data_IF_441861178461
#
_entry.id   IF_441861178461
#
_cell.length_a   1.000
_cell.length_b   1.000
_cell.length_c   1.000
_cell.angle_alpha   90.00
_cell.angle_beta   90.00
_cell.angle_gamma   90.00
#
_symmetry.space_group_name_H-M   'P 1'
#
loop_
_entity.id
_entity.type
_entity.pdbx_description
1 polymer ?
#
# COMPACT_ATOMS: atom_id res chain seq x y z
N UNK A 1 -11.85 23.56 14.70
CA UNK A 1 -12.04 22.98 15.89
C UNK A 1 -13.23 21.75 16.74
N UNK A 2 -12.99 20.45 16.07
CA UNK A 2 -13.95 19.81 16.39
C UNK A 2 -13.92 19.43 17.83
N UNK A 3 -13.62 20.10 18.93
CA UNK A 3 -13.35 19.43 20.23
C UNK A 3 -13.50 20.59 21.28
N UNK A 4 -13.97 21.55 20.79
CA UNK A 4 -14.28 22.72 21.66
C UNK A 4 -15.64 23.12 22.14
N UNK A 5 -16.05 22.38 23.63
CA UNK A 5 -17.06 23.01 24.38
C UNK A 5 -18.43 21.57 24.15
N UNK A 6 -18.05 19.98 23.69
CA UNK A 6 -18.98 19.52 24.11
C UNK A 6 -18.79 18.62 24.68
N UNK A 7 -19.60 18.53 26.06
CA UNK A 7 -19.21 17.33 26.88
C UNK A 7 -19.40 15.97 26.77
N UNK A 8 -20.10 15.84 25.37
CA UNK A 8 -20.32 14.73 24.71
C UNK A 8 -19.68 14.50 23.38
N UNK A 9 -19.48 13.28 23.31
CA UNK A 9 -18.75 13.02 22.13
C UNK A 9 -20.22 12.35 21.02
N UNK A 10 -19.68 13.27 19.73
CA UNK A 10 -20.51 12.75 18.63
C UNK A 10 -19.64 11.87 17.35
N UNK A 11 -19.76 10.93 17.79
CA UNK A 11 -19.76 10.04 16.71
C UNK A 11 -20.03 9.87 15.39
N UNK A 12 -21.23 10.66 14.80
CA UNK A 12 -21.41 10.92 13.64
C UNK A 12 -20.37 12.10 13.17
N UNK A 13 -20.38 13.52 13.28
CA UNK A 13 -19.45 14.27 13.30
C UNK A 13 -18.00 14.23 12.88
N UNK A 14 -17.54 12.79 13.77
CA UNK A 14 -16.37 12.59 13.65
C UNK A 14 -16.44 11.71 12.33
N UNK A 15 -17.01 10.93 12.48
CA UNK A 15 -17.06 9.80 11.10
C UNK A 15 -17.24 10.52 9.75
N UNK A 16 -18.20 11.65 9.56
CA UNK A 16 -17.84 12.51 8.40
C UNK A 16 -17.08 13.35 8.41
N UNK A 17 -16.26 14.32 9.23
CA UNK A 17 -14.88 14.56 9.53
C UNK A 17 -13.77 13.76 8.49
N UNK A 18 -13.96 12.66 9.01
CA UNK A 18 -12.68 11.86 8.63
C UNK A 18 -13.41 11.00 7.25
N UNK A 19 -14.20 10.73 6.91
CA UNK A 19 -14.87 10.50 5.52
C UNK A 19 -14.35 11.90 4.40
N UNK A 20 -14.71 13.03 4.34
CA UNK A 20 -14.53 14.05 4.33
C UNK A 20 -12.90 14.52 3.72
N UNK A 21 -12.18 14.11 4.79
CA UNK A 21 -10.45 14.50 4.65
C UNK A 21 -10.49 13.45 3.83
N UNK A 22 -10.73 12.05 4.11
CA UNK A 22 -10.17 11.24 3.18
C UNK A 22 -10.46 11.69 1.37
N UNK A 23 -11.71 11.65 1.28
CA UNK A 23 -12.74 12.13 0.10
C UNK A 23 -11.56 13.19 -0.56
N UNK A 24 -11.54 14.09 0.37
CA UNK A 24 -11.39 15.52 -0.48
C UNK A 24 -9.83 16.16 -0.18
N UNK A 25 -9.08 15.67 0.73
CA UNK A 25 -8.12 15.98 1.15
C UNK A 25 -6.82 14.44 0.38
N UNK A 26 -7.12 13.81 1.46
CA UNK A 26 -6.29 13.02 1.11
C UNK A 26 -5.66 11.89 -0.18
N UNK A 27 -7.08 11.47 -0.77
CA UNK A 27 -6.87 10.81 -1.79
C UNK A 27 -6.66 11.53 -3.21
N UNK A 28 -7.31 12.98 -3.30
CA UNK A 28 -6.80 13.64 -4.21
C UNK A 28 -5.37 14.24 -4.55
N UNK A 29 -4.73 14.28 -3.30
CA UNK A 29 -3.30 14.43 -3.57
C UNK A 29 -2.63 13.14 -3.78
N UNK A 30 -2.72 12.20 -3.32
CA UNK A 30 -2.20 10.96 -3.92
C UNK A 30 -2.47 10.57 -5.37
N UNK A 31 -3.84 10.72 -5.55
CA UNK A 31 -4.33 10.26 -6.76
C UNK A 31 -3.39 11.33 -7.81
N UNK A 32 -3.25 12.63 -7.70
CA UNK A 32 -2.74 13.34 -8.55
C UNK A 32 -0.98 13.65 -8.34
N UNK A 33 -0.60 12.94 -7.18
CA UNK A 33 0.56 13.56 -7.37
C UNK A 33 2.09 11.94 -6.89
N UNK A 34 1.34 11.03 -6.62
CA UNK A 34 1.73 9.80 -6.41
C UNK A 34 1.57 8.34 -6.97
N UNK A 35 0.69 8.12 -7.97
CA UNK A 35 0.88 7.46 -8.85
C UNK A 35 1.22 7.32 -9.94
N UNK A 36 2.39 6.20 -9.93
CA UNK A 36 3.75 6.25 -11.39
C UNK A 36 2.92 5.50 -12.34
N UNK A 37 2.25 5.99 -13.42
CA UNK A 37 1.73 5.64 -14.85
C UNK A 37 2.61 4.86 -15.57
N UNK A 38 4.02 5.22 -15.26
CA UNK A 38 4.91 4.78 -15.95
C UNK A 38 5.50 3.21 -15.65
N UNK A 39 5.66 3.11 -14.09
CA UNK A 39 6.16 1.78 -13.67
C UNK A 39 5.81 0.99 -13.11
N UNK A 40 4.39 1.57 -12.37
CA UNK A 40 3.61 1.15 -11.81
C UNK A 40 3.83 1.58 -10.26
N UNK A 41 3.17 1.11 -9.57
CA UNK A 41 3.59 1.27 -7.81
C UNK A 41 3.26 2.71 -7.72
N UNK A 42 3.49 3.58 -6.59
CA UNK A 42 3.49 4.79 -5.89
C UNK A 42 4.58 5.48 -5.72
N UNK A 43 4.79 6.65 -6.46
CA UNK A 43 5.47 7.35 -5.63
C UNK A 43 5.61 7.79 -4.76
N UNK A 44 6.71 6.83 -3.67
CA UNK A 44 6.79 7.47 -2.36
C UNK A 44 7.97 8.72 -1.79
N UNK A 45 8.36 9.02 -2.57
CA UNK A 45 9.30 10.38 -2.21
C UNK A 45 9.02 11.54 -3.04
N UNK A 46 7.74 12.13 -2.29
CA UNK A 46 7.06 13.25 -3.25
C UNK A 46 6.64 14.51 -1.77
N UNK A 47 7.02 15.91 -2.43
CA UNK A 47 7.13 16.76 -1.55
C UNK A 47 5.24 17.29 -1.43
N UNK A 48 5.17 17.86 0.22
CA UNK A 48 3.68 17.93 0.25
C UNK A 48 3.12 19.25 -0.80
N UNK A 49 4.35 20.17 -1.94
CA UNK A 49 3.36 20.62 -2.84
C UNK A 49 3.29 19.61 -4.23
N UNK A 50 3.43 18.40 -3.82
CA UNK A 50 3.13 17.32 -5.44
C UNK A 50 5.02 17.37 -6.23
N UNK A 51 5.76 17.83 -5.61
CA UNK A 51 6.42 17.77 -6.37
C UNK A 51 7.55 16.36 -6.44
N UNK A 52 7.60 15.63 -7.11
CA UNK A 52 8.87 14.21 -7.02
C UNK A 52 9.60 14.51 -6.63
N UNK A 53 10.48 13.85 -5.80
CA UNK A 53 12.04 13.72 -5.22
C UNK A 53 13.07 12.75 -5.94
N UNK A 54 12.27 11.82 -5.96
CA UNK A 54 12.90 10.25 -6.18
C UNK A 54 11.83 9.55 -6.63
N UNK A 55 12.13 8.86 -8.19
CA UNK A 55 11.44 7.37 -8.17
C UNK A 55 11.61 6.18 -7.20
N UNK A 56 12.50 6.26 -6.44
CA UNK A 56 12.63 5.08 -5.47
C UNK A 56 11.64 4.57 -4.80
N UNK A 57 11.19 3.14 -5.04
CA UNK A 57 9.87 2.96 -4.23
C UNK A 57 10.34 1.64 -3.27
N UNK A 58 10.05 2.43 -1.88
CA UNK A 58 10.17 1.76 -0.46
C UNK A 58 9.05 0.71 -0.11
N UNK A 59 9.37 -0.44 -0.72
CA UNK A 59 8.61 -1.66 -0.69
C UNK A 59 7.00 -2.03 0.60
N UNK A 60 7.50 -2.03 1.56
CA UNK A 60 6.74 -1.35 2.88
C UNK A 60 5.53 -0.21 2.21
N UNK A 61 5.85 0.70 1.59
CA UNK A 61 5.26 1.98 1.24
C UNK A 61 4.03 1.25 0.36
N UNK A 62 4.73 0.45 -0.51
CA UNK A 62 3.92 -0.07 -1.99
C UNK A 62 2.81 -1.10 -1.47
N UNK A 63 3.43 -1.91 -0.40
CA UNK A 63 2.19 -3.23 0.51
C UNK A 63 1.07 -2.15 1.18
N UNK A 64 1.31 -0.94 1.53
CA UNK A 64 0.36 -0.37 2.28
C UNK A 64 -0.55 0.53 1.10
N UNK A 65 -0.16 0.90 0.10
CA UNK A 65 -1.02 1.71 -1.18
C UNK A 65 -1.67 0.30 -1.58
N UNK A 66 -1.48 -0.84 -2.18
CA UNK A 66 -1.65 -1.92 -2.17
C UNK A 66 -3.50 -1.85 -1.41
N UNK A 67 -2.87 -2.21 -0.23
CA UNK A 67 -3.87 -2.65 0.83
C UNK A 67 -5.12 -1.41 0.31
N UNK A 68 -4.72 -0.20 0.75
CA UNK A 68 -5.56 0.76 0.55
C UNK A 68 -6.32 0.87 -0.53
N UNK A 69 -5.82 0.56 -1.63
CA UNK A 69 -7.28 0.94 -3.04
C UNK A 69 -7.76 -0.28 -3.23
N UNK A 70 -7.01 -1.45 -2.40
CA UNK A 70 -7.83 -3.10 -2.37
C UNK A 70 -8.77 -2.88 -1.61
N UNK A 71 -8.63 -2.06 -0.35
CA UNK A 71 -9.18 -1.77 0.46
C UNK A 71 -11.05 -1.04 0.20
N UNK A 72 -10.66 0.28 -0.16
CA UNK A 72 -11.63 1.08 -0.75
C UNK A 72 -12.18 0.77 -1.80
N UNK A 73 -11.80 -0.59 -2.73
CA UNK A 73 -13.04 -1.26 -3.72
C UNK A 73 -13.65 -2.31 -2.41
N UNK A 74 -13.07 -2.76 -1.40
CA UNK A 74 -13.37 -4.25 -1.17
C UNK A 74 -14.95 -3.52 0.10
N UNK A 75 -14.31 -2.76 0.63
CA UNK A 75 -15.11 -1.98 1.84
C UNK A 75 -16.12 -0.71 1.50
N UNK A 76 -15.60 -0.25 0.57
CA UNK A 76 -16.18 1.08 0.75
C UNK A 76 -17.32 1.39 -0.43
N UNK A 77 -17.32 1.11 -1.94
CA UNK A 77 -17.87 1.45 -3.13
C UNK A 77 -17.77 0.80 -4.35
N UNK A 78 -17.33 -0.29 -4.53
CA UNK A 78 -16.60 -1.40 -5.41
C UNK A 78 -16.20 -0.90 -6.63
N UNK A 79 -16.28 0.36 -6.57
CA UNK A 79 -15.98 1.47 -7.63
C UNK A 79 -14.31 0.60 -8.36
N UNK A 80 -14.23 0.49 -9.35
CA UNK A 80 -12.98 -0.35 -10.25
C UNK A 80 -12.11 0.40 -10.64
N UNK A 81 -12.17 1.20 -9.85
CA UNK A 81 -11.09 2.80 -9.99
C UNK A 81 -10.09 2.81 -9.13
N UNK A 82 -10.46 2.15 -8.74
CA UNK A 82 -9.25 1.41 -7.20
C UNK A 82 -9.06 0.59 -7.68
N UNK A 83 -9.42 -0.33 -8.44
CA UNK A 83 -8.25 -1.65 -8.81
C UNK A 83 -7.60 -1.41 -10.01
N UNK A 84 -7.91 0.14 -11.06
CA UNK A 84 -6.63 0.14 -11.79
C UNK A 84 -6.42 0.81 -11.18
N UNK A 85 -6.05 1.51 -9.52
CA UNK A 85 -4.79 1.77 -9.30
C UNK A 85 -4.26 0.11 -8.79
N UNK A 86 -4.74 -0.03 -7.93
CA UNK A 86 -4.40 -1.50 -7.04
C UNK A 86 -3.47 -2.40 -7.81
N UNK A 87 -3.96 -2.72 -9.24
CA UNK A 87 -3.28 -4.04 -10.32
C UNK A 87 -1.93 -3.45 -10.43
N UNK A 88 -1.78 -2.27 -10.68
CA UNK A 88 0.28 -2.01 -11.22
C UNK A 88 0.90 -1.93 -10.18
N UNK A 89 0.50 -1.71 -8.80
CA UNK A 89 1.07 -1.59 -7.73
C UNK A 89 1.26 -3.23 -7.26
N UNK A 90 0.08 -4.06 -7.50
CA UNK A 90 0.76 -5.85 -7.08
C UNK A 90 1.39 -6.18 -8.56
N UNK A 91 1.26 -6.06 -9.39
CA UNK A 91 2.29 -6.35 -10.83
C UNK A 91 3.72 -6.08 -10.35
N UNK A 92 3.91 -5.02 -10.25
CA UNK A 92 5.11 -4.53 -9.82
C UNK A 92 5.74 -5.16 -8.56
N UNK A 93 5.23 -5.35 -7.12
CA UNK A 93 5.51 -5.91 -5.94
C UNK A 93 5.88 -7.43 -6.85
N UNK A 94 4.68 -8.02 -7.36
CA UNK A 94 5.41 -9.75 -7.76
C UNK A 94 6.38 -9.86 -9.08
N UNK A 95 6.54 -8.69 -9.70
CA UNK A 95 7.86 -8.68 -10.75
C UNK A 95 9.13 -8.80 -10.00
N UNK A 96 9.40 -7.49 -8.87
CA UNK A 96 10.14 -7.28 -8.59
C UNK A 96 10.87 -6.25 -7.37
N UNK A 97 9.61 -7.24 -6.35
CA UNK A 97 9.63 -6.76 -5.17
C UNK A 97 10.34 -8.23 -4.45
N UNK A 98 11.06 -9.01 -5.17
CA UNK A 98 11.44 -9.93 -4.10
C UNK A 98 12.86 -10.46 -5.15
N UNK A 99 13.94 -11.07 -3.97
CA UNK A 99 14.91 -11.75 -4.44
C UNK A 99 14.68 -13.03 -4.51
N UNK A 100 15.70 -14.07 -5.50
CA UNK A 100 15.82 -15.07 -5.71
C UNK A 100 15.22 -16.07 -4.54
N UNK A 101 15.52 -15.94 -3.46
CA UNK A 101 15.12 -16.53 -1.57
C UNK A 101 13.53 -16.01 -1.34
N UNK A 102 12.75 -15.78 -2.30
CA UNK A 102 11.54 -14.83 -1.79
C UNK A 102 11.46 -14.05 -0.80
N UNK A 103 12.59 -13.24 -0.28
CA UNK A 103 12.57 -12.16 0.51
C UNK A 103 12.51 -10.80 -0.30
N UNK A 104 11.60 -9.68 0.41
CA UNK A 104 11.49 -8.48 -0.15
C UNK A 104 12.31 -7.82 -0.06
N UNK A 105 12.90 -7.23 -1.28
CA UNK A 105 13.71 -6.02 -1.17
C UNK A 105 13.35 -4.73 -0.29
N UNK A 106 14.00 -4.11 0.33
CA UNK A 106 13.93 -2.88 1.07
C UNK A 106 13.18 -1.53 0.46
N UNK A 107 13.95 -1.42 -0.60
CA UNK A 107 13.35 -0.66 -1.94
C UNK A 107 13.83 -0.97 -3.09
N UNK A 108 13.31 -0.78 -4.27
CA UNK A 108 14.17 -0.48 -5.72
C UNK A 108 13.71 0.70 -6.09
N UNK A 109 14.70 0.77 -7.33
CA UNK A 109 14.38 2.05 -8.15
C UNK A 109 13.22 2.21 -8.84
N UNK A 110 12.85 2.71 -9.59
CA UNK A 110 11.69 3.12 -10.43
C UNK A 110 11.77 1.95 -11.89
N UNK A 111 12.90 1.67 -12.43
CA UNK A 111 13.09 0.76 -13.45
C UNK A 111 12.56 -0.63 -12.55
N UNK A 112 12.58 -0.73 -11.44
CA UNK A 112 12.30 -2.10 -10.88
C UNK A 112 13.63 -2.98 -10.28
N UNK A 113 14.56 -2.05 -10.75
CA UNK A 113 16.08 -2.99 -10.59
C UNK A 113 16.07 -2.99 -8.57
N UNK A 114 17.01 -3.90 -7.96
CA UNK A 114 17.29 -3.89 -6.78
C UNK A 114 18.05 -2.60 -6.24
N UNK A 115 17.46 -1.83 -5.17
CA UNK A 115 18.26 -0.57 -4.79
C UNK A 115 19.16 -0.33 -3.26
N UNK A 116 17.91 -1.24 -2.56
CA UNK A 116 18.43 -1.78 -0.60
C UNK A 116 17.94 -3.25 -0.45
N UNK A 117 18.95 -4.22 -0.24
CA UNK A 117 18.33 -5.65 0.33
C UNK A 117 17.55 -5.54 1.11
N UNK A 118 17.03 -7.04 1.32
CA UNK A 118 16.24 -7.20 2.35
C UNK A 118 16.71 -7.01 3.58
N UNK A 119 15.88 -6.14 4.70
CA UNK A 119 16.71 -5.30 5.97
C UNK A 119 15.38 -5.16 6.96
N UNK A 120 14.11 -6.03 7.18
CA UNK A 120 13.10 -5.37 7.46
C UNK A 120 11.90 -6.31 7.48
N UNK A 121 11.22 -7.07 8.43
CA UNK A 121 10.14 -7.87 8.51
C UNK A 121 9.41 -7.08 8.52
N UNK A 122 8.72 -5.45 8.66
CA UNK A 122 8.27 -4.64 8.20
C UNK A 122 7.67 -4.78 6.52
N UNK A 123 8.73 -5.24 5.89
CA UNK A 123 8.32 -4.85 4.46
C UNK A 123 7.64 -5.93 4.37
N UNK A 124 7.89 -7.47 4.92
CA UNK A 124 7.00 -8.58 4.42
C UNK A 124 5.75 -8.72 5.19
N UNK A 125 5.53 -7.99 6.26
CA UNK A 125 4.15 -8.03 7.00
C UNK A 125 3.23 -6.91 5.99
N UNK A 126 4.08 -5.57 5.69
CA UNK A 126 3.20 -5.01 4.88
C UNK A 126 2.82 -5.04 3.18
N UNK A 127 3.76 -6.47 2.61
CA UNK A 127 3.70 -7.02 1.43
C UNK A 127 2.75 -8.15 1.80
N UNK A 128 2.61 -8.55 2.45
CA UNK A 128 1.70 -9.92 2.71
C UNK A 128 0.35 -9.28 3.29
N UNK A 129 -0.06 -7.98 4.03
CA UNK A 129 -0.90 -7.30 3.95
C UNK A 129 -1.88 -6.84 2.55
N UNK A 130 -0.96 -5.98 1.94
CA UNK A 130 -1.67 -5.28 0.77
C UNK A 130 -1.82 -6.56 -0.47
N UNK A 131 -0.96 -7.46 -0.40
CA UNK A 131 -1.28 -8.53 -1.79
C UNK A 131 -2.60 -9.66 -1.05
N UNK A 132 -2.82 -9.42 0.28
CA UNK A 132 -4.04 -10.68 0.91
C UNK A 132 -4.99 -9.84 0.60
N UNK A 133 -5.38 -8.70 0.66
CA UNK A 133 -6.37 -7.45 0.58
C UNK A 133 -6.83 -7.50 -0.88
N UNK A 134 -5.48 -7.39 -1.84
CA UNK A 134 -5.78 -7.70 -3.46
C UNK A 134 -6.58 -9.04 -4.00
N UNK A 135 -5.39 -9.71 -3.36
CA UNK A 135 -6.14 -11.09 -3.75
C UNK A 135 -7.80 -11.15 -3.53
N UNK A 136 -8.08 -10.65 -1.87
CA UNK A 136 -9.64 -10.87 -2.09
C UNK A 136 -10.35 -10.23 -3.09
N UNK A 137 -9.66 -8.82 -3.37
CA UNK A 137 -10.77 -7.85 -4.10
C UNK A 137 -10.88 -8.83 -5.83
N UNK A 138 -9.46 -9.27 -6.01
CA UNK A 138 -9.28 -9.45 -7.32
C UNK A 138 -9.96 -10.90 -7.70
N UNK A 139 -9.37 -12.39 -6.56
CA UNK A 139 -9.68 -13.29 -6.89
C UNK A 139 -7.68 -14.06 -7.47
N UNK A 140 -6.82 -12.60 -7.65
CA UNK A 140 -5.65 -13.10 -7.88
C UNK A 140 -5.06 -14.16 -7.22
N UNK A 141 -4.93 -15.35 -7.25
CA UNK A 141 -3.63 -16.77 -7.05
C UNK A 141 -2.55 -16.43 -6.80
N UNK A 142 -1.52 -15.36 -7.43
CA UNK A 142 -0.70 -15.22 -7.47
C UNK A 142 -0.06 -14.39 -6.33
N UNK A 143 -0.93 -13.40 -6.29
CA UNK A 143 -1.11 -12.40 -4.85
C UNK A 143 -0.97 -12.89 -3.93
N UNK A 144 -2.30 -13.68 -3.77
CA UNK A 144 -2.42 -14.90 -2.73
C UNK A 144 -1.17 -15.77 -1.91
N UNK A 145 -0.52 -16.38 -3.24
CA UNK A 145 0.79 -17.59 -2.77
C UNK A 145 1.81 -16.66 -2.62
N UNK A 146 2.10 -15.48 -3.35
CA UNK A 146 3.14 -14.60 -2.33
C UNK A 146 3.04 -14.06 -1.21
N UNK A 147 1.48 -13.64 -0.93
CA UNK A 147 1.60 -13.40 0.67
C UNK A 147 1.49 -14.41 1.72
N UNK A 148 1.14 -15.77 0.92
CA UNK A 148 1.26 -17.45 1.77
C UNK A 148 2.82 -17.48 1.92
N UNK A 149 3.66 -17.74 1.00
CA UNK A 149 5.11 -17.95 0.91
C UNK A 149 5.72 -17.17 1.80
N UNK A 150 5.32 -15.43 2.25
CA UNK A 150 5.86 -14.86 2.61
C UNK A 150 5.78 -14.81 4.18
N UNK A 151 4.44 -15.08 4.73
CA UNK A 151 3.83 -15.48 5.72
C UNK A 151 4.67 -16.86 6.61
N UNK A 152 4.28 -17.66 6.06
CA UNK A 152 5.23 -19.07 6.48
C UNK A 152 6.75 -18.67 6.34
N UNK A 153 7.42 -17.63 5.64
CA UNK A 153 8.79 -18.09 5.69
C UNK A 153 8.93 -16.86 7.45
N UNK A 154 7.85 -15.59 7.72
CA UNK A 154 8.41 -15.28 8.28
C UNK A 154 7.57 -15.59 9.83
N UNK A 155 6.89 -15.74 9.94
CA UNK A 155 5.83 -16.50 11.03
C UNK A 155 6.85 -17.24 12.12
N UNK A 156 7.65 -18.14 11.97
CA UNK A 156 8.41 -18.58 12.96
C UNK A 156 9.50 -17.89 13.17
N UNK A 157 9.12 -16.50 12.78
CA UNK A 157 10.68 -15.58 13.52
C UNK A 157 10.32 -14.40 14.23
N UNK A 158 8.57 -14.78 14.12
CA UNK A 158 7.66 -13.86 15.53
C UNK A 158 7.92 -14.72 16.47
N UNK A 159 7.41 -16.11 16.65
CA UNK A 159 7.27 -16.84 17.76
C UNK A 159 8.81 -16.86 18.40
N UNK A 160 9.54 -16.54 18.38
CA UNK A 160 11.21 -16.74 18.72
C UNK A 160 11.65 -15.30 19.19
N UNK A 161 11.65 -15.09 20.43
CA UNK A 161 11.64 -13.61 20.88
C UNK A 161 12.84 -13.67 21.19
#
# INVERSE_FOLDING_TARGET
MLFQDSKEINFDQILEFYKHHLHQKILPFWLNHCIDHRNGGINNCVRDDGKLLSTDKYLWSQGRALWVFSHLYNAHDNDLKWLNIAKPIAEMLLEYGRNDKGEWFYSIKGDGSPAQQPQSIYVDAFCTYGLTEFAKATGDKKALKAAQETFERVSPILDDP
#
